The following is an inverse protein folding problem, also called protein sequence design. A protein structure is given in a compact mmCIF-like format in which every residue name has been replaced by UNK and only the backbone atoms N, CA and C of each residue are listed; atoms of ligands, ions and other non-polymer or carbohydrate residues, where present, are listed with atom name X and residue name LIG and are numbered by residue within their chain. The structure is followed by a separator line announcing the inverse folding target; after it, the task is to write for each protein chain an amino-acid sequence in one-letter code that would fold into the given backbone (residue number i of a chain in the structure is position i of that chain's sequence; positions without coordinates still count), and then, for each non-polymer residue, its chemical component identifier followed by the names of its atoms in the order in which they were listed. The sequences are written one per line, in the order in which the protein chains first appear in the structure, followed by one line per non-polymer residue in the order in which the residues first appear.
data_IF_166059804516
#
_entry.id   IF_166059804516
#
_cell.length_a   1.000
_cell.length_b   1.000
_cell.length_c   1.000
_cell.angle_alpha   90.00
_cell.angle_beta   90.00
_cell.angle_gamma   90.00
#
_symmetry.space_group_name_H-M   'P 1'
#
loop_
_entity.id
_entity.type
_entity.pdbx_description
1 polymer ?
#
# COMPACT_ATOMS: atom_id res chain seq x y z
N UNK A 1 -27.72 3.97 1.70
CA UNK A 1 -26.51 4.69 1.01
C UNK A 1 -25.16 3.81 1.50
N UNK A 2 -24.64 2.94 1.28
CA UNK A 2 -22.97 2.55 0.89
C UNK A 2 -21.84 3.40 0.50
N UNK A 3 -21.01 4.04 1.37
CA UNK A 3 -19.66 4.51 1.08
C UNK A 3 -18.38 4.10 1.27
N UNK A 4 -17.85 3.82 0.03
CA UNK A 4 -16.65 3.29 0.19
C UNK A 4 -15.49 3.96 0.11
N UNK A 5 -14.34 3.77 1.07
CA UNK A 5 -12.80 4.27 0.85
C UNK A 5 -11.81 3.78 -0.09
N UNK A 6 -11.32 3.93 -0.18
CA UNK A 6 -9.79 3.78 -1.78
C UNK A 6 -8.86 4.46 -1.09
N UNK A 7 -8.04 4.08 -0.11
CA UNK A 7 -6.59 4.60 0.10
C UNK A 7 -5.31 4.42 -0.72
N UNK A 8 -5.05 5.23 -0.90
CA UNK A 8 -4.00 5.88 -2.27
C UNK A 8 -2.65 5.74 -1.67
N UNK A 9 -2.37 5.63 -0.37
CA UNK A 9 -1.21 6.05 0.01
C UNK A 9 0.18 5.34 -0.14
N UNK A 10 -0.12 3.70 -0.19
CA UNK A 10 0.86 3.45 -0.81
C UNK A 10 1.33 3.39 -2.46
N UNK A 11 0.48 4.53 -2.78
CA UNK A 11 0.82 4.45 -4.72
C UNK A 11 0.71 6.16 -4.90
N UNK A 12 -0.02 6.92 -4.76
CA UNK A 12 0.53 8.44 -4.83
C UNK A 12 1.32 8.70 -2.99
N UNK A 13 0.98 8.61 -2.39
CA UNK A 13 1.99 9.19 -0.82
C UNK A 13 3.58 8.66 -1.55
N UNK A 14 4.23 7.32 -2.23
CA UNK A 14 4.87 7.16 -2.27
C UNK A 14 5.95 7.77 -3.44
N UNK A 15 4.44 8.20 -4.86
CA UNK A 15 5.30 9.15 -5.82
C UNK A 15 5.23 10.67 -5.46
N UNK A 16 5.24 10.87 -4.13
CA UNK A 16 5.47 12.45 -3.61
C UNK A 16 7.27 12.33 -3.62
N UNK A 17 7.62 13.62 -3.84
CA UNK A 17 9.23 14.15 -4.02
C UNK A 17 9.79 13.93 -2.70
N UNK A 18 10.89 13.16 -2.27
CA UNK A 18 11.53 12.68 -1.45
C UNK A 18 10.84 11.88 -0.10
N UNK A 19 9.63 11.02 -0.76
CA UNK A 19 9.37 10.00 -0.14
C UNK A 19 9.16 8.49 -0.85
N UNK A 20 9.61 8.02 -0.04
CA UNK A 20 10.24 6.19 -0.28
C UNK A 20 9.79 5.46 1.01
N UNK A 21 8.69 4.20 0.57
CA UNK A 21 8.84 3.46 1.67
C UNK A 21 9.40 2.07 1.52
N UNK A 22 10.00 1.33 2.59
CA UNK A 22 10.81 0.31 2.45
C UNK A 22 9.57 -0.91 2.17
N UNK A 23 10.11 -2.25 1.74
CA UNK A 23 9.02 -3.00 1.22
C UNK A 23 7.93 -3.74 3.26
N UNK A 24 8.69 -3.79 4.19
CA UNK A 24 8.49 -3.73 5.33
C UNK A 24 7.55 -2.50 5.95
N UNK A 25 7.97 -1.17 5.72
CA UNK A 25 6.53 -0.17 5.94
C UNK A 25 5.55 -0.12 5.04
N UNK A 26 5.65 -0.36 3.91
CA UNK A 26 4.49 -1.14 3.14
C UNK A 26 3.75 -2.16 3.65
N UNK A 27 3.90 -2.94 3.88
CA UNK A 27 3.11 -3.87 4.83
C UNK A 27 2.63 -3.39 6.39
N UNK A 28 3.45 -2.64 6.79
CA UNK A 28 3.13 -2.04 8.22
C UNK A 28 1.98 -1.28 8.03
N UNK A 29 1.87 -0.21 6.92
CA UNK A 29 1.09 0.84 6.13
C UNK A 29 -0.88 0.11 5.68
N UNK A 30 -0.14 -1.51 5.08
CA UNK A 30 -1.54 -2.19 4.49
C UNK A 30 -2.26 -2.41 5.54
N UNK A 31 -1.93 -3.29 6.37
CA UNK A 31 -2.28 -3.99 7.82
C UNK A 31 -2.91 -2.40 8.46
N UNK A 32 -2.28 -1.27 8.95
CA UNK A 32 -2.99 -0.27 9.66
C UNK A 32 -3.97 0.46 8.55
N UNK A 33 -3.94 0.46 7.63
CA UNK A 33 -4.92 0.95 6.89
C UNK A 33 -6.21 -0.07 7.23
N UNK A 34 -5.69 -1.33 6.80
CA UNK A 34 -7.25 -2.33 6.68
C UNK A 34 -7.81 -2.77 7.98
N UNK A 35 -6.55 -3.11 8.63
CA UNK A 35 -6.98 -3.48 10.20
C UNK A 35 -7.84 -2.64 11.12
N UNK A 36 -6.63 -1.41 11.45
CA UNK A 36 -7.33 -0.84 12.40
C UNK A 36 -7.89 0.63 11.60
N UNK A 37 -7.73 1.39 10.90
CA UNK A 37 -8.09 2.21 10.30
C UNK A 37 -9.81 2.10 9.34
N UNK A 38 -9.27 0.53 9.02
CA UNK A 38 -10.88 -0.65 8.67
C UNK A 38 -11.19 0.51 7.09
N UNK A 39 -10.06 0.92 6.53
CA UNK A 39 -10.21 1.31 4.87
C UNK A 39 -10.99 0.40 4.15
N UNK A 40 -11.98 0.77 2.86
CA UNK A 40 -12.66 -0.95 2.41
C UNK A 40 -11.80 -1.44 1.62
N UNK A 41 -10.38 -0.19 0.78
CA UNK A 41 -9.50 -1.07 -0.07
C UNK A 41 -8.24 -0.41 -0.13
N UNK A 42 -7.54 -0.37 -0.59
CA UNK A 42 -6.04 -0.18 -0.68
C UNK A 42 -5.52 -0.19 -2.15
N UNK A 43 -4.56 0.96 -2.67
CA UNK A 43 -4.39 0.51 -4.04
C UNK A 43 -2.68 0.56 -3.77
N UNK A 44 -1.98 -0.21 -3.91
CA UNK A 44 -0.25 -0.43 -3.72
C UNK A 44 0.15 -0.19 -5.58
N UNK A 45 1.37 0.43 -5.38
CA UNK A 45 2.00 1.09 -6.37
C UNK A 45 2.12 -0.32 -7.43
N UNK A 46 2.86 -0.12 -8.53
CA UNK A 46 2.57 -1.03 -10.36
C UNK A 46 3.65 -2.06 -9.70
N UNK A 47 3.49 -3.14 -9.54
CA UNK A 47 4.82 -4.00 -9.47
C UNK A 47 5.47 -4.20 -10.52
N UNK A 48 5.71 -3.28 -11.50
CA UNK A 48 6.33 -2.99 -12.91
C UNK A 48 7.49 -1.88 -13.05
N UNK A 49 7.28 -1.40 -11.91
CA UNK A 49 8.41 -0.21 -11.40
C UNK A 49 9.71 -0.67 -11.19
N UNK A 50 9.77 -1.38 -10.28
CA UNK A 50 11.17 -2.22 -9.52
C UNK A 50 10.57 -3.07 -9.12
N UNK A 51 11.85 -4.06 -8.79
CA UNK A 51 11.90 -5.22 -7.94
C UNK A 51 11.36 -4.93 -6.61
N UNK A 52 12.22 -3.64 -6.40
CA UNK A 52 11.76 -3.50 -4.25
C UNK A 52 10.37 -3.31 -4.62
N UNK A 53 9.71 -2.68 -5.71
CA UNK A 53 8.46 -2.81 -5.54
C UNK A 53 7.58 -4.06 -5.68
N UNK A 54 7.84 -4.69 -6.35
CA UNK A 54 7.09 -6.32 -6.75
C UNK A 54 7.57 -6.75 -5.22
N UNK A 55 9.09 -6.90 -4.84
CA UNK A 55 8.92 -7.62 -3.29
C UNK A 55 7.71 -6.89 -2.17
N UNK A 56 7.44 -5.61 -2.13
CA UNK A 56 6.70 -5.12 -1.25
C UNK A 56 5.47 -4.91 -1.58
N UNK A 57 4.69 -5.27 -2.63
CA UNK A 57 3.94 -5.77 -3.44
C UNK A 57 3.54 -7.07 -2.87
N UNK A 58 4.37 -8.00 -3.08
CA UNK A 58 4.11 -9.40 -2.79
C UNK A 58 3.96 -9.97 -1.34
N UNK A 59 4.82 -9.24 -0.50
CA UNK A 59 4.58 -9.12 1.06
C UNK A 59 3.04 -8.47 1.70
N UNK A 60 2.34 -7.65 0.87
CA UNK A 60 1.31 -7.20 1.14
C UNK A 60 0.09 -8.40 0.22
N UNK A 61 0.56 -9.31 -0.41
CA UNK A 61 -0.27 -9.94 -0.85
C UNK A 61 0.01 -11.34 -0.36
N UNK A 62 0.76 -11.48 -0.12
CA UNK A 62 1.15 -12.78 0.98
C UNK A 62 0.20 -12.56 2.53
N UNK A 63 0.48 -11.60 2.53
CA UNK A 63 -0.37 -11.37 4.09
C UNK A 63 -1.75 -11.29 3.99
N UNK A 64 -2.36 -11.02 2.69
CA UNK A 64 -3.95 -10.55 3.16
C UNK A 64 -4.72 -11.44 2.19
#
# INVERSE_FOLDING_TARGET
MYISIMDTTLRDGEQTSGVSFTATEKLNIAKLLLEELKVDRIEVASARVSRGEFKGAGLIFDWA
#
